data_IF_155240605369
#
_entry.id   IF_155240605369
#
_cell.length_a   1.000
_cell.length_b   1.000
_cell.length_c   1.000
_cell.angle_alpha   90.00
_cell.angle_beta   90.00
_cell.angle_gamma   90.00
#
_symmetry.space_group_name_H-M   'P 1'
#
loop_
_entity.id
_entity.type
_entity.pdbx_description
1 polymer ?
#
# COMPACT_ATOMS: atom_id res chain seq x y z
N UNK A 1 13.16 1.57 0.15
CA UNK A 1 13.27 0.17 -0.62
C UNK A 1 12.73 -0.83 0.68
N UNK A 2 11.66 -1.22 0.59
CA UNK A 2 10.62 -2.64 0.79
C UNK A 2 11.06 -3.89 0.36
N UNK A 3 12.19 -4.44 0.55
CA UNK A 3 12.27 -5.64 -0.14
C UNK A 3 13.50 -6.46 1.03
N UNK A 4 13.22 -7.95 1.09
CA UNK A 4 13.94 -8.98 1.85
C UNK A 4 15.01 -9.85 0.97
N UNK A 5 14.83 -9.44 -0.20
CA UNK A 5 15.49 -10.37 -0.69
C UNK A 5 16.65 -9.47 -1.70
N UNK A 6 17.97 -9.76 -1.95
CA UNK A 6 19.09 -9.50 -2.14
C UNK A 6 19.17 -8.41 -3.75
N UNK A 7 18.40 -9.80 -4.55
CA UNK A 7 17.87 -9.04 -5.92
C UNK A 7 16.58 -8.23 -6.53
N UNK A 8 15.68 -7.92 -5.18
CA UNK A 8 14.78 -7.16 -4.93
C UNK A 8 14.43 -6.13 -5.17
N UNK A 9 13.87 -5.35 -6.76
CA UNK A 9 14.33 -4.15 -6.45
C UNK A 9 13.36 -3.14 -6.01
N UNK A 10 12.73 -3.96 -4.88
CA UNK A 10 11.29 -3.54 -4.01
C UNK A 10 10.35 -2.23 -4.62
N UNK A 11 10.23 -2.85 -5.78
CA UNK A 11 9.50 -2.08 -7.09
C UNK A 11 8.00 -2.71 -6.63
N UNK A 12 7.52 -3.66 -6.37
CA UNK A 12 6.44 -4.17 -6.11
C UNK A 12 5.35 -3.64 -5.12
N UNK A 13 6.03 -3.33 -3.79
CA UNK A 13 5.26 -2.90 -2.90
C UNK A 13 5.52 -1.36 -2.84
N UNK A 14 6.52 -0.65 -3.31
CA UNK A 14 6.58 0.93 -3.93
C UNK A 14 5.25 0.96 -4.72
N UNK A 15 5.08 0.42 -5.93
CA UNK A 15 3.60 0.43 -6.84
C UNK A 15 3.06 0.37 -6.12
N UNK A 16 2.42 -0.34 -5.22
CA UNK A 16 1.23 -0.56 -4.32
C UNK A 16 0.89 0.60 -3.24
N UNK A 17 2.07 0.95 -2.78
CA UNK A 17 1.61 2.21 -2.05
C UNK A 17 1.61 3.39 -2.74
N UNK A 18 2.07 3.47 -3.85
CA UNK A 18 1.56 4.37 -5.00
C UNK A 18 -0.13 5.16 -5.31
N UNK A 19 -0.33 3.29 -5.83
CA UNK A 19 -1.57 3.17 -6.28
C UNK A 19 -2.40 3.71 -4.64
N UNK A 20 -2.17 2.66 -4.04
CA UNK A 20 -2.97 2.92 -2.46
C UNK A 20 -3.18 4.61 -2.25
N UNK A 21 -2.47 5.20 -2.15
CA UNK A 21 -2.44 6.76 -2.20
C UNK A 21 -3.28 7.84 -3.15
N UNK A 22 -3.11 6.97 -4.32
CA UNK A 22 -3.83 8.10 -5.48
C UNK A 22 -5.22 7.80 -5.34
N UNK A 23 -5.42 6.91 -4.46
CA UNK A 23 -6.93 6.18 -4.00
C UNK A 23 -7.75 7.08 -2.56
N UNK A 24 -6.54 7.64 -1.95
CA UNK A 24 -6.72 7.91 -0.35
C UNK A 24 -6.37 6.80 0.49
N UNK A 25 -6.06 5.51 -0.14
CA UNK A 25 -6.18 4.75 0.62
C UNK A 25 -5.05 4.58 1.92
N UNK A 26 -4.98 3.78 2.44
CA UNK A 26 -4.40 2.79 3.18
C UNK A 26 -3.59 1.63 3.51
N UNK A 27 -2.12 1.48 3.59
CA UNK A 27 -1.91 -0.27 3.69
C UNK A 27 -1.35 -0.33 5.26
N UNK A 28 -1.66 -1.49 5.48
CA UNK A 28 -0.84 -1.92 7.22
C UNK A 28 -0.13 -3.66 6.15
N UNK A 29 0.69 -3.47 6.98
CA UNK A 29 1.28 -4.90 6.78
C UNK A 29 1.82 -5.16 8.55
N UNK A 30 1.45 -6.79 8.57
CA UNK A 30 1.38 -7.78 9.96
C UNK A 30 1.69 -8.66 9.42
N UNK A 31 3.23 -9.29 9.93
CA UNK A 31 3.91 -10.25 9.88
C UNK A 31 4.56 -10.81 11.55
N UNK A 32 4.37 -12.68 11.41
CA UNK A 32 5.15 -13.02 12.64
C UNK A 32 6.04 -14.00 11.61
N UNK A 33 7.35 -14.75 12.34
CA UNK A 33 7.95 -15.74 11.77
C UNK A 33 6.57 -17.03 12.31
N UNK A 34 7.34 -17.47 11.34
CA UNK A 34 6.27 -19.15 11.69
C UNK A 34 4.68 -19.03 11.21
N UNK A 35 3.94 -17.88 10.99
CA UNK A 35 2.56 -17.69 11.08
C UNK A 35 2.35 -17.01 9.71
N UNK A 36 3.32 -16.15 9.37
CA UNK A 36 3.05 -15.91 7.78
C UNK A 36 2.85 -14.45 7.88
N UNK A 37 2.05 -13.33 6.74
CA UNK A 37 2.23 -12.31 6.50
C UNK A 37 0.35 -12.01 6.31
N UNK A 38 -0.19 -11.27 6.56
CA UNK A 38 -1.11 -10.07 6.26
C UNK A 38 -1.27 -9.00 5.94
N UNK A 39 -1.38 -8.79 4.95
CA UNK A 39 -1.64 -7.01 3.92
C UNK A 39 -2.51 -6.35 4.41
N UNK A 40 -3.24 -5.73 4.75
CA UNK A 40 -4.70 -5.13 4.67
C UNK A 40 -4.75 -3.76 3.90
N UNK A 41 -5.64 -3.63 3.03
CA UNK A 41 -5.64 -2.75 2.39
C UNK A 41 -7.23 -1.73 2.58
N UNK A 42 -7.09 -0.48 3.06
CA UNK A 42 -8.22 0.17 3.38
C UNK A 42 -8.89 1.07 2.56
N UNK A 43 -9.77 1.17 1.51
CA UNK A 43 -10.20 1.99 0.86
C UNK A 43 -11.23 2.73 1.05
N UNK A 44 -11.34 4.63 0.77
CA UNK A 44 -12.65 5.10 1.12
C UNK A 44 -13.37 4.39 0.38
N UNK A 45 -14.95 4.34 0.55
CA UNK A 45 -16.13 3.78 -0.34
C UNK A 45 -16.32 4.66 -1.56
N UNK A 46 -16.35 5.37 -1.31
CA UNK A 46 -16.25 6.91 -1.81
C UNK A 46 -15.35 7.45 -2.40
N UNK A 47 -15.11 8.33 -3.85
CA UNK A 47 -14.19 8.83 -3.90
C UNK A 47 -14.35 10.36 -3.08
N UNK A 48 -13.44 10.94 -2.78
CA UNK A 48 -13.48 12.45 -2.25
C UNK A 48 -14.53 12.94 -3.38
N UNK A 49 -15.71 14.09 -4.04
CA UNK A 49 -15.76 14.63 -4.68
C UNK A 49 -15.31 16.13 -4.72
N UNK A 50 -15.00 16.31 -3.45
CA UNK A 50 -13.90 17.64 -3.06
C UNK A 50 -12.93 18.31 -3.35
N UNK A 51 -11.92 17.71 -4.31
CA UNK A 51 -11.26 18.25 -4.98
C UNK A 51 -11.19 19.27 -6.25
N UNK A 52 -12.22 19.86 -5.97
CA UNK A 52 -12.54 21.16 -7.09
C UNK A 52 -11.69 22.47 -6.75
N UNK A 53 -11.62 23.01 -7.81
CA UNK A 53 -10.42 24.48 -7.69
C UNK A 53 -9.46 24.63 -6.25
N UNK A 54 -8.18 24.45 -6.53
CA UNK A 54 -7.46 26.09 -7.32
C UNK A 54 -7.31 26.36 -8.46
#
# INVERSE_FOLDING_TARGET
PFTSKEDGTGIGLTNVNRIIKDFSGRIKIESEPGQGTSVIITLPRFRDSTKTSE
#
